data_IF_262031592782
#
_entry.id   IF_262031592782
#
_cell.length_a   1.000
_cell.length_b   1.000
_cell.length_c   1.000
_cell.angle_alpha   90.00
_cell.angle_beta   90.00
_cell.angle_gamma   90.00
#
_symmetry.space_group_name_H-M   'P 1'
#
loop_
_entity.id
_entity.type
_entity.pdbx_description
1 polymer ?
#
# COMPACT_ATOMS: atom_id res chain seq x y z
N UNK A 1 -14.83 -12.62 -4.06
CA UNK A 1 -15.60 -11.37 -3.45
C UNK A 1 -17.18 -12.16 -3.18
N UNK A 2 -17.71 -12.35 -1.82
CA UNK A 2 -18.42 -13.14 -1.41
C UNK A 2 -19.72 -12.45 -1.82
N UNK A 3 -19.48 -10.64 -2.06
CA UNK A 3 -20.38 -10.23 -2.10
C UNK A 3 -21.53 -9.12 -3.92
N UNK A 4 -22.20 -9.91 -4.07
CA UNK A 4 -22.65 -9.60 -5.56
C UNK A 4 -23.23 -8.02 -5.34
N UNK A 5 -23.46 -7.47 -4.69
CA UNK A 5 -23.38 -6.12 -4.28
C UNK A 5 -22.34 -4.85 -4.22
N UNK A 6 -21.18 -5.62 -4.33
CA UNK A 6 -20.11 -4.81 -3.93
C UNK A 6 -19.79 -3.67 -5.20
N UNK A 7 -20.14 -3.72 -6.48
CA UNK A 7 -20.54 -2.36 -6.96
C UNK A 7 -21.83 -1.53 -6.33
N UNK A 8 -22.33 -1.74 -6.52
CA UNK A 8 -23.28 -0.75 -5.41
C UNK A 8 -22.71 0.11 -4.34
N UNK A 9 -22.17 -0.75 -3.49
CA UNK A 9 -21.39 -0.40 -2.27
C UNK A 9 -20.20 0.85 -2.97
N UNK A 10 -19.18 0.62 -4.07
CA UNK A 10 -18.34 1.05 -4.59
C UNK A 10 -18.93 2.63 -4.74
N UNK A 11 -19.95 2.36 -6.00
CA UNK A 11 -20.55 3.38 -6.24
C UNK A 11 -21.33 5.12 -5.01
N UNK A 12 -21.63 4.24 -3.97
CA UNK A 12 -21.80 5.03 -2.74
C UNK A 12 -20.81 5.22 -2.42
N UNK A 13 -19.45 4.84 -2.10
CA UNK A 13 -18.54 5.42 -1.35
C UNK A 13 -17.88 6.91 -2.25
N UNK A 14 -18.16 6.51 -3.43
CA UNK A 14 -17.75 6.92 -4.42
C UNK A 14 -18.58 8.55 -4.15
N UNK A 15 -20.31 8.38 -4.47
CA UNK A 15 -21.32 9.68 -4.09
C UNK A 15 -21.37 10.42 -2.95
N UNK A 16 -20.53 9.75 -1.84
CA UNK A 16 -19.30 10.31 -0.90
C UNK A 16 -18.77 11.28 -0.95
N UNK A 17 -18.20 11.47 -1.88
CA UNK A 17 -16.91 12.32 -2.36
C UNK A 17 -15.63 11.40 -2.27
N UNK A 18 -15.32 10.54 -2.43
CA UNK A 18 -14.30 9.73 -1.89
C UNK A 18 -13.48 9.29 -3.39
N UNK A 19 -12.46 10.10 -3.41
CA UNK A 19 -11.66 10.12 -4.41
C UNK A 19 -11.28 8.71 -5.04
N UNK A 20 -10.41 8.27 -3.91
CA UNK A 20 -9.62 6.71 -4.06
C UNK A 20 -10.24 5.63 -3.60
N UNK A 21 -10.55 4.46 -4.35
CA UNK A 21 -11.01 3.41 -3.36
C UNK A 21 -10.11 2.30 -4.08
N UNK A 22 -9.82 1.92 -2.68
CA UNK A 22 -8.86 0.82 -2.89
C UNK A 22 -9.50 -1.03 -2.47
N UNK A 23 -9.55 -1.51 -3.14
CA UNK A 23 -10.39 -2.89 -2.71
C UNK A 23 -9.56 -3.34 -2.46
N UNK A 24 -9.61 -4.07 -1.09
CA UNK A 24 -8.64 -5.27 -0.60
C UNK A 24 -9.12 -7.02 -0.88
N UNK A 25 -8.65 -7.09 -1.51
CA UNK A 25 -8.86 -9.01 -2.16
C UNK A 25 -8.19 -10.11 -1.62
N UNK A 26 -8.27 -10.94 -1.69
CA UNK A 26 -7.72 -12.36 -2.47
C UNK A 26 -7.85 -12.48 -4.20
N UNK A 27 -8.19 -11.67 -4.81
CA UNK A 27 -9.15 -11.70 -6.24
C UNK A 27 -8.95 -12.81 -7.06
N UNK A 28 -9.69 -14.15 -5.96
CA UNK A 28 -10.14 -15.35 -6.81
C UNK A 28 -11.28 -14.85 -7.63
N UNK A 29 -12.34 -14.31 -7.19
CA UNK A 29 -13.39 -13.89 -7.99
C UNK A 29 -13.46 -13.19 -9.01
N UNK A 30 -12.36 -12.17 -9.11
CA UNK A 30 -12.11 -11.33 -10.16
C UNK A 30 -11.16 -11.68 -11.65
N UNK A 31 -10.88 -13.10 -10.87
CA UNK A 31 -9.88 -14.13 -11.77
C UNK A 31 -10.97 -14.79 -12.42
N UNK A 32 -11.74 -15.44 -12.26
CA UNK A 32 -13.07 -16.17 -12.52
C UNK A 32 -13.99 -15.96 -13.34
N UNK A 33 -14.43 -14.39 -12.75
CA UNK A 33 -15.73 -13.42 -13.42
C UNK A 33 -15.32 -12.45 -13.51
N UNK A 34 -14.91 -12.27 -15.14
CA UNK A 34 -14.62 -10.84 -15.70
C UNK A 34 -15.43 -10.05 -15.67
N UNK A 35 -16.75 -10.45 -15.69
CA UNK A 35 -18.31 -9.49 -16.27
C UNK A 35 -18.55 -8.97 -14.40
N UNK A 36 -18.34 -9.55 -13.67
CA UNK A 36 -18.39 -9.00 -12.20
C UNK A 36 -17.12 -8.07 -12.27
N UNK A 37 -15.84 -8.37 -12.22
CA UNK A 37 -14.79 -7.43 -12.23
C UNK A 37 -15.03 -6.36 -13.12
N UNK A 38 -15.46 -6.62 -14.21
CA UNK A 38 -15.73 -5.40 -14.98
C UNK A 38 -16.82 -4.14 -14.58
N UNK A 39 -17.69 -4.38 -13.63
CA UNK A 39 -18.93 -4.05 -13.43
C UNK A 39 -18.32 -3.19 -11.80
N UNK A 40 -17.27 -3.95 -11.02
CA UNK A 40 -16.38 -3.60 -10.05
C UNK A 40 -16.01 -2.48 -10.17
N UNK A 41 -15.20 -2.40 -11.66
CA UNK A 41 -13.99 -1.02 -12.04
C UNK A 41 -15.41 -0.55 -12.59
N UNK A 42 -16.35 -0.22 -13.31
CA UNK A 42 -17.13 0.23 -13.55
C UNK A 42 -18.39 1.32 -12.28
N UNK A 43 -17.72 0.49 -11.47
CA UNK A 43 -18.64 1.16 -10.08
C UNK A 43 -17.50 2.27 -9.52
N UNK A 44 -16.07 1.89 -10.22
CA UNK A 44 -15.21 3.08 -9.72
C UNK A 44 -14.15 2.93 -8.88
N UNK A 45 -14.26 1.48 -8.55
CA UNK A 45 -12.52 1.24 -7.67
C UNK A 45 -11.30 1.71 -8.50
N UNK A 46 -10.60 2.19 -7.72
CA UNK A 46 -9.24 2.86 -8.32
C UNK A 46 -8.03 2.03 -8.63
N UNK A 47 -8.01 0.88 -7.32
CA UNK A 47 -6.81 -0.28 -7.52
C UNK A 47 -6.93 -1.25 -6.74
N UNK A 48 -6.59 -2.33 -7.51
CA UNK A 48 -6.64 -3.61 -6.67
C UNK A 48 -5.72 -3.78 -5.19
N UNK A 49 -6.35 -3.78 -3.69
CA UNK A 49 -5.05 -4.17 -2.89
C UNK A 49 -5.16 -5.85 -2.92
N UNK A 50 -4.41 -6.22 -3.23
CA UNK A 50 -4.11 -7.79 -3.60
C UNK A 50 -3.05 -8.65 -2.76
N UNK A 51 -3.92 -9.50 -2.04
CA UNK A 51 -3.64 -10.16 -1.07
C UNK A 51 -2.21 -11.26 -1.86
N UNK A 52 -1.35 -11.65 -1.38
CA UNK A 52 -0.20 -11.93 -2.18
C UNK A 52 1.44 -12.38 -1.89
N UNK A 53 1.01 -13.62 -0.78
CA UNK A 53 1.89 -14.13 0.29
C UNK A 53 3.22 -14.27 0.09
N UNK A 54 3.72 -14.35 -1.44
CA UNK A 54 4.95 -15.38 -1.85
C UNK A 54 4.64 -15.91 -3.72
N UNK A 55 5.52 -16.13 -3.64
CA UNK A 55 5.54 -16.58 -5.52
C UNK A 55 6.01 -18.33 -5.71
N UNK A 56 5.42 -18.73 -4.70
CA UNK A 56 5.83 -20.09 -4.64
C UNK A 56 4.07 -20.69 -4.06
N UNK A 57 3.49 -21.53 -4.63
CA UNK A 57 2.76 -22.27 -3.67
C UNK A 57 2.11 -22.70 -2.10
N UNK A 58 3.74 -23.07 -1.85
CA UNK A 58 3.69 -23.33 -0.28
C UNK A 58 3.75 -21.86 0.41
N UNK A 59 4.19 -20.71 -0.26
CA UNK A 59 4.06 -19.48 0.34
C UNK A 59 2.71 -18.75 0.32
N UNK A 60 2.11 -18.83 -0.59
CA UNK A 60 1.02 -18.20 -1.35
C UNK A 60 -0.18 -19.31 -1.54
N UNK A 61 -0.20 -20.27 -0.44
CA UNK A 61 -1.81 -21.27 -1.03
C UNK A 61 -3.11 -20.92 -1.26
N UNK A 62 -3.22 -19.41 -0.94
CA UNK A 62 -4.89 -19.13 -1.00
C UNK A 62 -5.17 -18.73 -2.54
N UNK A 63 -4.16 -18.33 -3.36
CA UNK A 63 -4.90 -17.71 -4.74
C UNK A 63 -3.08 -17.63 -5.87
N UNK A 64 -2.35 -18.34 -5.36
CA UNK A 64 -1.03 -18.62 -6.09
C UNK A 64 -1.51 -18.74 -7.77
N UNK A 65 -2.52 -20.23 -7.64
CA UNK A 65 -2.70 -19.90 -9.34
C UNK A 65 -3.63 -18.91 -10.01
N UNK A 66 -4.41 -18.82 -9.50
CA UNK A 66 -5.29 -17.28 -9.79
C UNK A 66 -4.63 -16.09 -10.24
N UNK A 67 -3.61 -15.70 -9.35
CA UNK A 67 -2.23 -14.49 -9.83
C UNK A 67 -2.45 -13.98 -10.67
N UNK A 68 -1.57 -14.91 -11.99
CA UNK A 68 -2.05 -14.74 -13.33
C UNK A 68 -2.91 -13.66 -13.81
N UNK A 69 -4.16 -15.30 -13.93
CA UNK A 69 -5.52 -14.29 -14.59
C UNK A 69 -5.98 -13.40 -13.85
N UNK A 70 -5.62 -13.20 -12.29
CA UNK A 70 -6.26 -11.31 -11.71
C UNK A 70 -5.31 -10.36 -12.66
N UNK A 71 -4.01 -10.60 -12.72
CA UNK A 71 -3.24 -9.58 -13.41
C UNK A 71 -3.94 -9.27 -14.79
N UNK A 72 -3.92 -10.63 -15.61
CA UNK A 72 -4.33 -10.02 -17.08
C UNK A 72 -5.57 -9.39 -17.18
N UNK A 73 -6.67 -10.06 -16.12
CA UNK A 73 -7.53 -8.94 -16.19
C UNK A 73 -7.63 -7.87 -15.87
N UNK A 74 -6.85 -7.62 -15.00
CA UNK A 74 -6.14 -5.89 -13.95
C UNK A 74 -5.95 -5.39 -15.50
N UNK A 75 -5.03 -5.94 -16.36
CA UNK A 75 -4.72 -5.13 -17.61
C UNK A 75 -5.71 -5.22 -18.54
N UNK A 76 -6.09 -5.81 -19.11
CA UNK A 76 -7.43 -6.11 -19.75
C UNK A 76 -8.78 -4.50 -19.15
N UNK A 77 -8.42 -4.13 -18.19
CA UNK A 77 -9.85 -3.15 -17.55
C UNK A 77 -9.03 -1.74 -17.31
N UNK A 78 -7.54 -1.90 -17.19
CA UNK A 78 -6.58 -1.00 -17.04
C UNK A 78 -6.61 -0.64 -14.98
N UNK A 79 -6.47 -1.64 -14.43
CA UNK A 79 -6.89 -1.13 -12.85
C UNK A 79 -5.36 -2.04 -12.21
N UNK A 80 -4.80 -0.67 -11.72
CA UNK A 80 -3.73 -1.23 -11.16
C UNK A 80 -3.34 -1.74 -10.12
N UNK A 81 -2.68 -2.47 -9.64
CA UNK A 81 -2.99 -3.31 -8.31
C UNK A 81 -1.54 -3.20 -7.55
N UNK A 82 -1.91 -3.19 -6.10
CA UNK A 82 -0.69 -3.46 -5.11
C UNK A 82 -0.22 -4.98 -4.55
N UNK A 83 0.36 -5.02 -4.47
CA UNK A 83 0.44 -6.71 -4.00
C UNK A 83 1.07 -6.51 -2.79
N UNK A 84 0.57 -7.13 -1.67
CA UNK A 84 0.55 -7.05 -0.33
C UNK A 84 0.62 -8.51 0.28
N UNK A 85 1.91 -8.78 0.67
CA UNK A 85 2.33 -9.95 1.54
C UNK A 85 2.27 -9.30 3.04
N UNK A 86 1.35 -10.66 3.94
CA UNK A 86 1.85 -10.50 5.07
C UNK A 86 2.68 -11.27 5.25
N UNK A 87 4.03 -10.60 5.99
CA UNK A 87 5.45 -11.36 5.71
C UNK A 87 5.48 -11.96 7.59
N UNK A 88 5.78 -12.99 7.34
CA UNK A 88 5.91 -13.81 8.85
C UNK A 88 7.27 -14.81 8.92
N UNK A 89 7.79 -14.61 10.06
CA UNK A 89 9.48 -15.44 9.42
C UNK A 89 9.45 -16.90 10.07
N UNK A 90 10.13 -16.73 9.46
CA UNK A 90 10.09 -18.25 9.14
C UNK A 90 9.40 -19.51 8.00
N UNK A 91 8.29 -18.70 7.45
CA UNK A 91 7.38 -18.89 6.81
C UNK A 91 7.49 -18.47 5.46
N UNK A 92 7.79 -17.24 4.84
CA UNK A 92 7.86 -16.69 3.63
C UNK A 92 8.82 -15.31 3.63
N UNK A 93 9.25 -15.17 4.87
CA UNK A 93 10.32 -14.00 4.91
C UNK A 93 12.21 -14.11 4.40
N UNK A 94 11.91 -15.17 3.32
CA UNK A 94 12.89 -15.67 2.11
C UNK A 94 12.58 -15.64 0.70
N UNK A 95 11.65 -14.73 0.63
CA UNK A 95 11.60 -14.49 -0.59
C UNK A 95 10.79 -13.13 -0.62
N UNK A 96 11.03 -12.23 0.04
CA UNK A 96 10.56 -10.72 0.05
C UNK A 96 11.84 -10.26 -1.47
N UNK A 97 12.88 -10.41 -1.95
CA UNK A 97 13.34 -10.48 -2.82
C UNK A 97 12.86 -10.48 -3.63
N UNK A 98 12.21 -11.84 -4.25
CA UNK A 98 11.04 -12.42 -5.48
C UNK A 98 10.10 -11.98 -5.10
N UNK A 99 9.55 -11.74 -4.45
CA UNK A 99 8.56 -11.02 -4.65
C UNK A 99 8.78 -9.24 -5.12
N UNK A 100 9.80 -8.94 -5.06
CA UNK A 100 9.96 -7.52 -5.62
C UNK A 100 9.94 -7.60 -6.98
N UNK A 101 10.95 -8.67 -7.46
CA UNK A 101 11.35 -8.80 -8.61
C UNK A 101 10.07 -9.57 -9.64
N UNK A 102 9.16 -10.00 -8.77
CA UNK A 102 7.89 -10.56 -9.78
C UNK A 102 6.74 -8.95 -9.93
N UNK A 103 7.11 -8.46 -8.83
CA UNK A 103 6.35 -6.97 -8.82
C UNK A 103 7.26 -6.02 -10.67
N UNK A 104 8.29 -5.97 -10.36
CA UNK A 104 9.21 -5.44 -11.57
C UNK A 104 8.67 -6.21 -13.08
N UNK A 105 8.73 -7.13 -13.36
CA UNK A 105 8.10 -8.29 -14.16
C UNK A 105 6.47 -8.08 -14.73
N UNK A 106 5.69 -7.54 -14.09
CA UNK A 106 4.46 -7.10 -14.20
C UNK A 106 4.61 -5.80 -13.84
N UNK A 107 5.36 -4.90 -13.64
CA UNK A 107 5.25 -3.26 -13.80
C UNK A 107 4.52 -2.41 -14.40
N UNK A 108 3.95 -3.44 -15.66
CA UNK A 108 3.04 -2.40 -16.91
C UNK A 108 1.76 -2.62 -15.80
N UNK A 109 1.58 -3.20 -14.83
CA UNK A 109 -0.09 -3.25 -13.68
C UNK A 109 0.44 -3.23 -12.97
N UNK A 110 1.23 -3.36 -12.20
CA UNK A 110 1.64 -3.52 -10.27
C UNK A 110 2.06 -2.17 -9.89
N UNK A 111 1.61 -1.27 -9.41
CA UNK A 111 2.29 -0.28 -8.79
C UNK A 111 3.38 -0.02 -7.72
N UNK A 112 2.79 -1.52 -6.91
CA UNK A 112 3.63 -1.58 -5.29
C UNK A 112 3.76 -2.22 -4.72
N UNK A 113 5.03 -3.27 -4.09
CA UNK A 113 4.59 -4.55 -3.16
C UNK A 113 5.07 -3.75 -1.97
N UNK A 114 3.90 -3.85 -0.98
CA UNK A 114 3.39 -3.37 0.40
C UNK A 114 3.66 -4.44 1.47
N UNK A 115 4.91 -4.46 2.30
CA UNK A 115 4.56 -5.67 2.82
C UNK A 115 4.17 -4.94 4.45
N UNK A 116 3.46 -6.24 4.58
CA UNK A 116 2.82 -5.90 6.46
C UNK A 116 3.72 -7.46 7.34
N UNK A 117 4.45 -6.69 7.98
CA UNK A 117 4.93 -7.66 9.17
C UNK A 117 3.61 -8.15 10.16
N UNK A 118 3.80 -9.45 10.19
CA UNK A 118 2.49 -9.91 10.64
C UNK A 118 2.01 -9.43 12.45
N UNK A 119 1.00 -8.85 12.41
CA UNK A 119 0.05 -8.64 13.80
C UNK A 119 0.01 -10.51 14.30
N UNK A 120 0.75 -10.55 15.45
CA UNK A 120 -0.13 -11.42 16.13
C UNK A 120 -0.57 -11.47 17.26
N UNK A 121 -2.33 -11.52 16.82
CA UNK A 121 -3.52 -11.33 17.53
C UNK A 121 -4.10 -12.24 17.79
N UNK A 122 -4.68 -12.86 18.76
CA UNK A 122 -5.61 -13.74 19.14
C UNK A 122 -4.65 -15.03 20.73
N UNK A 123 -4.84 -16.02 20.54
CA UNK A 123 -4.38 -16.68 21.79
C UNK A 123 -3.12 -17.78 20.66
N UNK A 124 -2.49 -17.04 20.66
CA UNK A 124 -0.95 -17.75 20.27
C UNK A 124 0.34 -17.96 21.56
N UNK A 125 0.63 -18.94 21.86
CA UNK A 125 1.88 -18.97 22.88
C UNK A 125 2.93 -18.03 22.63
N UNK A 126 3.57 -17.31 23.30
CA UNK A 126 4.60 -16.21 23.78
C UNK A 126 5.71 -16.82 22.81
N UNK A 127 6.40 -18.29 23.09
CA UNK A 127 7.62 -18.86 22.39
C UNK A 127 7.23 -19.14 20.71
N UNK A 128 5.95 -19.26 20.14
CA UNK A 128 5.44 -19.00 18.53
C UNK A 128 4.98 -17.30 18.64
N UNK A 129 5.29 -16.61 19.33
CA UNK A 129 4.53 -15.05 18.44
C UNK A 129 6.34 -14.51 18.90
N UNK A 130 7.27 -15.11 19.12
CA UNK A 130 9.04 -14.93 19.41
C UNK A 130 9.45 -15.45 18.16
N UNK A 131 8.74 -16.75 17.85
CA UNK A 131 9.45 -17.63 16.68
C UNK A 131 8.89 -16.49 15.43
N UNK A 132 7.79 -16.47 15.17
CA UNK A 132 6.75 -16.19 13.93
C UNK A 132 7.22 -14.04 13.74
N UNK A 133 7.22 -13.57 14.60
CA UNK A 133 7.34 -12.25 14.71
C UNK A 133 8.55 -11.47 13.58
N UNK A 134 8.23 -10.57 12.95
CA UNK A 134 9.39 -10.09 12.22
C UNK A 134 8.85 -8.59 12.37
N UNK A 135 9.81 -7.52 12.07
CA UNK A 135 10.06 -6.19 12.10
C UNK A 135 10.39 -5.31 11.02
N UNK A 136 10.05 -3.91 10.66
CA UNK A 136 10.32 -2.91 9.56
C UNK A 136 11.85 -3.35 9.52
N UNK A 137 12.70 -3.08 10.48
CA UNK A 137 13.96 -3.27 10.08
C UNK A 137 14.88 -5.00 10.10
N UNK A 138 14.06 -5.62 10.27
CA UNK A 138 14.25 -7.47 9.82
C UNK A 138 14.26 -7.35 8.77
N UNK A 139 12.70 -7.25 8.02
CA UNK A 139 12.20 -6.89 6.50
C UNK A 139 13.13 -6.30 5.50
N UNK A 140 13.53 -5.26 6.32
CA UNK A 140 14.51 -4.36 5.48
C UNK A 140 16.07 -4.92 5.03
N UNK A 141 16.59 -5.30 6.05
CA UNK A 141 17.51 -6.18 6.62
C UNK A 141 17.72 -7.07 5.01
N UNK A 142 16.66 -7.96 5.67
CA UNK A 142 16.48 -9.31 4.10
C UNK A 142 16.15 -8.78 2.82
N UNK A 143 15.56 -7.91 2.64
CA UNK A 143 15.52 -7.05 1.14
C UNK A 143 16.79 -6.83 0.95
N UNK A 144 17.80 -6.54 1.79
CA UNK A 144 19.10 -6.06 1.14
C UNK A 144 19.77 -6.94 0.39
N UNK A 145 19.75 -8.14 1.50
CA UNK A 145 20.23 -9.55 0.93
C UNK A 145 20.32 -10.40 0.11
N UNK A 146 18.57 -10.30 -0.22
CA UNK A 146 18.25 -11.02 -1.07
C UNK A 146 17.76 -10.40 -2.42
N UNK A 147 18.21 -9.14 -2.60
CA UNK A 147 18.62 -8.27 -3.48
C UNK A 147 20.01 -8.02 -3.96
N UNK A 148 21.19 -8.90 -3.18
CA UNK A 148 22.43 -8.75 -3.06
C UNK A 148 23.13 -7.24 -2.81
N UNK A 149 22.27 -6.67 -1.82
CA UNK A 149 22.44 -5.09 -1.84
C UNK A 149 22.29 -4.03 -2.69
N UNK A 150 21.22 -4.63 -3.94
CA UNK A 150 20.71 -3.65 -4.85
C UNK A 150 19.76 -2.45 -3.88
N UNK A 151 19.06 -2.78 -3.16
CA UNK A 151 18.34 -2.32 -2.07
C UNK A 151 18.86 -2.06 -0.93
N UNK A 152 19.79 -1.53 -0.68
CA UNK A 152 20.29 -1.18 0.43
C UNK A 152 19.41 -0.22 1.84
N UNK A 153 20.03 -0.64 3.14
CA UNK A 153 18.92 -0.77 4.23
C UNK A 153 18.82 1.31 4.29
N UNK A 154 19.66 1.90 3.91
CA UNK A 154 19.65 3.30 3.87
C UNK A 154 19.12 3.73 3.13
N UNK A 155 18.13 3.15 1.85
CA UNK A 155 17.36 3.24 0.65
C UNK A 155 16.01 3.50 1.10
N UNK A 156 15.47 3.31 2.66
CA UNK A 156 14.00 3.56 3.35
C UNK A 156 13.91 4.97 4.34
N UNK A 157 12.73 5.00 4.03
CA UNK A 157 12.77 6.11 4.91
C UNK A 157 10.95 5.91 5.63
N UNK A 158 10.92 6.47 6.88
CA UNK A 158 9.52 6.15 7.89
C UNK A 158 8.39 6.67 6.97
N UNK A 159 7.46 6.22 6.65
CA UNK A 159 5.88 6.98 6.13
C UNK A 159 5.98 8.37 6.39
N UNK A 160 5.80 9.10 7.45
CA UNK A 160 6.09 11.06 7.69
C UNK A 160 7.02 11.75 7.11
N UNK A 161 7.82 11.05 6.49
CA UNK A 161 9.15 11.81 6.13
C UNK A 161 8.62 12.43 4.79
N UNK A 162 7.69 12.25 3.99
CA UNK A 162 7.07 12.73 2.72
C UNK A 162 6.40 14.03 2.69
N UNK A 163 5.65 14.37 4.36
CA UNK A 163 4.61 15.28 5.13
C UNK A 163 5.36 16.99 4.83
N UNK A 164 6.46 17.06 4.62
CA UNK A 164 7.14 18.31 3.72
C UNK A 164 6.75 18.61 2.51
N UNK A 165 6.30 17.55 1.61
CA UNK A 165 5.98 17.66 0.21
C UNK A 165 4.03 18.15 0.51
N UNK A 166 3.44 17.65 1.42
CA UNK A 166 2.52 18.23 2.35
C UNK A 166 1.80 19.72 1.95
N UNK A 167 3.11 19.46 3.30
CA UNK A 167 3.69 21.63 3.67
C UNK A 167 3.66 22.14 2.61
N UNK A 168 4.79 22.23 1.67
CA UNK A 168 4.68 22.76 0.38
C UNK A 168 3.66 22.80 -0.34
N UNK A 169 3.16 22.11 -0.99
CA UNK A 169 1.73 22.49 -1.90
C UNK A 169 0.77 23.30 -1.10
N UNK A 170 0.43 22.83 -0.05
CA UNK A 170 -0.63 23.57 1.03
C UNK A 170 0.16 25.16 1.25
N UNK A 171 1.16 25.54 1.81
CA UNK A 171 2.09 26.56 1.28
C UNK A 171 1.99 27.44 0.07
N UNK A 172 1.99 26.95 -1.01
CA UNK A 172 1.63 27.31 -2.33
C UNK A 172 0.15 28.01 -2.77
N UNK A 173 -0.37 26.57 -2.38
CA UNK A 173 -1.97 26.86 -3.01
C UNK A 173 -2.78 27.03 -2.42
N UNK A 174 -2.71 27.18 -0.86
CA UNK A 174 -3.58 27.95 0.12
C UNK A 174 -4.56 26.65 0.80
N UNK A 175 -4.54 25.78 0.12
CA UNK A 175 -5.60 24.58 0.11
C UNK A 175 -5.01 23.35 1.08
N UNK A 176 -5.92 22.88 2.08
CA UNK A 176 -5.75 21.62 2.96
C UNK A 176 -5.19 20.67 2.03
N UNK A 177 -4.26 19.86 2.56
CA UNK A 177 -4.19 18.37 1.82
C UNK A 177 -3.95 17.65 2.64
N UNK A 178 -4.36 16.17 2.29
CA UNK A 178 -3.87 14.85 3.55
C UNK A 178 -2.94 15.02 3.91
N UNK A 179 -2.12 14.97 5.09
CA UNK A 179 -0.69 14.30 5.70
C UNK A 179 -0.77 12.89 5.83
N UNK A 180 0.53 12.46 5.48
CA UNK A 180 0.82 10.53 5.72
C UNK A 180 1.38 10.80 7.29
N UNK A 181 0.91 11.46 8.19
CA UNK A 181 1.14 11.67 9.65
C UNK A 181 1.58 10.84 10.67
N UNK A 182 1.51 9.49 10.15
CA UNK A 182 1.67 8.49 11.04
C UNK A 182 3.17 8.34 11.88
N UNK A 183 2.57 7.74 12.89
CA UNK A 183 4.09 7.47 13.94
C UNK A 183 5.11 6.82 13.38
N UNK A 184 6.49 7.29 13.05
CA UNK A 184 7.23 7.05 12.21
C UNK A 184 7.82 5.38 12.12
N UNK A 185 7.51 4.62 12.98
CA UNK A 185 7.35 3.37 13.54
C UNK A 185 5.88 2.31 13.04
N UNK A 186 5.31 3.09 12.40
CA UNK A 186 3.87 2.56 11.47
C UNK A 186 4.55 1.61 10.20
N UNK A 187 5.41 2.91 9.70
CA UNK A 187 5.96 2.24 8.37
C UNK A 187 7.09 2.77 7.70
N UNK A 188 7.55 2.61 6.51
CA UNK A 188 8.53 2.61 5.90
C UNK A 188 8.22 2.38 4.36
N UNK A 189 9.21 3.23 3.41
CA UNK A 189 8.87 2.80 1.87
C UNK A 189 10.01 3.96 1.58
N UNK A 190 9.95 3.35 0.24
CA UNK A 190 11.39 3.80 -0.98
C UNK A 190 10.16 3.72 -2.09
N UNK A 191 11.61 4.28 -3.23
CA UNK A 191 11.09 4.08 -4.76
C UNK A 191 11.97 3.10 -5.03
N UNK A 192 11.91 2.33 -6.28
CA UNK A 192 12.84 1.86 -6.48
C UNK A 192 12.68 1.33 -8.45
N UNK A 193 13.59 1.58 -9.17
CA UNK A 193 13.65 1.65 -10.67
C UNK A 193 14.41 0.26 -10.79
N UNK A 194 14.24 -0.04 -12.36
CA UNK A 194 14.17 -1.03 -12.61
C UNK A 194 15.54 -0.20 -14.27
N UNK A 195 16.65 -0.71 -14.19
CA UNK A 195 17.14 -1.06 -15.65
C UNK A 195 17.76 -2.59 -15.52
N UNK A 196 17.56 -3.26 -16.80
CA UNK A 196 17.88 -4.28 -16.56
C UNK A 196 17.79 -5.30 -15.93
N UNK A 197 18.67 -5.70 -15.38
CA UNK A 197 18.38 -6.77 -14.21
C UNK A 197 19.14 -6.02 -12.68
N UNK A 198 19.36 -4.24 -12.88
CA UNK A 198 19.55 -3.89 -11.54
C UNK A 198 18.11 -3.12 -11.07
N UNK A 199 18.61 -2.82 -9.63
CA UNK A 199 17.57 -2.53 -8.85
C UNK A 199 17.99 -0.76 -8.59
N UNK A 200 17.49 0.15 -9.00
CA UNK A 200 17.84 1.17 -8.56
C UNK A 200 16.92 2.17 -7.74
N UNK A 201 17.19 2.21 -6.43
CA UNK A 201 16.61 2.75 -5.54
C UNK A 201 16.70 4.59 -5.64
N UNK A 202 15.80 5.14 -5.05
CA UNK A 202 15.60 6.60 -5.43
C UNK A 202 17.00 7.57 -4.91
N UNK A 203 17.17 7.10 -3.38
CA UNK A 203 18.31 7.40 -2.94
C UNK A 203 19.54 7.60 -3.79
N UNK A 204 19.59 6.78 -4.47
CA UNK A 204 21.01 6.47 -5.67
C UNK A 204 21.31 7.82 -6.23
N UNK A 205 20.09 8.72 -6.68
CA UNK A 205 20.34 9.50 -7.62
C UNK A 205 19.46 11.06 -7.35
N UNK A 206 18.48 10.55 -5.84
CA UNK A 206 18.38 12.11 -5.41
C UNK A 206 18.53 11.95 -4.16
N UNK A 207 18.98 13.05 -3.65
CA UNK A 207 19.11 13.50 -2.23
C UNK A 207 18.07 13.85 -1.67
N UNK A 208 16.95 13.16 -0.91
CA UNK A 208 16.15 12.80 -0.51
C UNK A 208 15.83 13.60 0.55
N UNK A 209 16.55 13.55 1.50
CA UNK A 209 17.03 13.56 2.68
C UNK A 209 17.03 15.51 2.48
N UNK A 210 18.08 15.88 1.77
CA UNK A 210 18.51 17.68 1.68
C UNK A 210 17.02 17.71 1.04
N UNK A 211 16.72 17.34 -0.26
CA UNK A 211 15.11 17.66 -0.72
C UNK A 211 14.12 17.87 0.09
N UNK A 212 13.55 17.53 1.22
CA UNK A 212 12.47 17.30 2.15
C UNK A 212 12.83 18.54 3.14
N UNK A 213 14.11 18.72 3.38
CA UNK A 213 14.71 19.48 4.56
C UNK A 213 14.08 21.28 3.73
N UNK A 214 14.54 21.16 2.13
CA UNK A 214 14.85 22.03 1.47
C UNK A 214 13.13 22.62 1.54
N UNK A 215 12.37 21.80 0.85
CA UNK A 215 10.84 21.84 1.06
C UNK A 215 9.79 22.43 2.07
N UNK A 216 10.94 22.01 3.16
CA UNK A 216 10.06 22.29 4.62
C UNK A 216 10.33 23.71 4.79
N UNK A 217 11.59 24.18 5.15
CA UNK A 217 12.34 25.27 4.90
C UNK A 217 11.82 26.34 3.85
N UNK A 218 11.05 26.14 3.00
CA UNK A 218 11.06 26.93 1.50
C UNK A 218 8.98 27.13 2.39
N UNK A 219 8.32 26.50 2.78
CA UNK A 219 6.86 25.96 3.37
C UNK A 219 7.30 26.99 4.54
N UNK A 220 7.88 27.05 5.66
CA UNK A 220 7.96 27.84 6.90
C UNK A 220 8.16 28.95 6.57
N UNK A 221 8.51 29.69 5.29
CA UNK A 221 8.87 31.04 4.94
C UNK A 221 7.81 31.62 4.52
N UNK A 222 7.14 30.60 4.02
CA UNK A 222 5.88 31.21 2.65
C UNK A 222 4.55 31.60 4.25
N UNK A 223 4.71 30.51 5.37
CA UNK A 223 3.59 30.96 6.39
C UNK A 223 4.01 31.71 7.16
N UNK A 224 5.63 32.31 7.17
CA UNK A 224 5.95 33.21 7.56
C UNK A 224 5.99 34.50 7.04
N UNK A 225 5.19 34.65 5.81
CA UNK A 225 4.66 36.06 5.39
C UNK A 225 5.86 36.07 3.82
N UNK A 226 6.72 35.44 3.38
CA UNK A 226 7.50 34.90 2.17
C UNK A 226 6.58 35.27 1.03
N UNK A 227 6.92 36.03 -0.47
CA UNK A 227 6.33 35.66 -1.44
C UNK A 227 5.96 34.27 -2.12
N UNK A 228 5.23 33.80 -2.00
CA UNK A 228 4.82 32.51 -2.42
C UNK A 228 5.25 32.27 -3.99
N UNK A 229 5.44 33.35 -4.98
CA UNK A 229 5.62 33.34 -6.46
C UNK A 229 7.22 33.13 -6.53
N UNK A 230 7.93 33.48 -5.54
CA UNK A 230 9.37 33.58 -5.65
C UNK A 230 9.85 32.79 -4.78
N UNK A 231 9.02 32.00 -3.97
CA UNK A 231 9.56 31.18 -3.54
C UNK A 231 9.72 29.72 -4.32
N UNK A 232 8.31 29.47 -4.68
CA UNK A 232 8.16 28.73 -5.49
C UNK A 232 8.79 28.50 -6.77
N UNK A 233 9.47 30.05 -7.47
CA UNK A 233 10.73 29.72 -8.49
C UNK A 233 11.69 29.45 -7.87
N UNK A 234 12.42 30.04 -6.62
CA UNK A 234 13.40 29.71 -6.28
C UNK A 234 13.48 28.18 -5.93
N UNK A 235 12.46 27.32 -5.53
CA UNK A 235 11.93 25.81 -5.30
C UNK A 235 12.84 25.33 -6.92
N UNK A 236 12.05 25.96 -7.62
CA UNK A 236 12.24 25.08 -9.42
C UNK A 236 13.54 25.27 -9.60
N UNK A 237 14.45 26.51 -9.50
CA UNK A 237 16.00 26.51 -9.70
C UNK A 237 16.80 25.61 -8.63
N UNK A 238 16.22 25.70 -7.60
CA UNK A 238 17.24 24.77 -6.47
C UNK A 238 17.12 23.52 -6.86
N UNK A 239 15.93 23.02 -7.56
CA UNK A 239 15.50 21.50 -7.76
C UNK A 239 16.50 20.52 -7.72
N UNK A 240 17.00 20.89 -9.48
CA UNK A 240 18.01 20.05 -9.96
C UNK A 240 18.87 20.03 -9.42
N UNK A 241 19.34 20.76 -8.05
CA UNK A 241 20.87 20.52 -7.40
C UNK A 241 20.98 19.08 -6.25
N UNK A 242 19.58 18.62 -6.34
CA UNK A 242 19.29 17.64 -5.30
C UNK A 242 18.90 15.92 -5.98
N UNK A 243 19.32 16.20 -7.44
CA UNK A 243 18.90 15.14 -8.72
C UNK A 243 20.37 14.78 -9.54
N UNK A 244 21.05 13.82 -9.08
CA UNK A 244 22.40 13.23 -10.26
C UNK A 244 22.16 12.09 -11.41
N UNK A 245 21.65 13.23 -12.73
CA UNK A 245 21.50 12.52 -13.72
C UNK A 245 22.09 11.83 -14.32
N UNK A 246 23.06 11.75 -13.96
CA UNK A 246 24.10 10.32 -14.26
C UNK A 246 23.59 9.08 -13.74
N UNK A 247 23.66 8.98 -12.60
CA UNK A 247 22.79 7.90 -11.67
C UNK A 247 21.43 7.93 -12.05
N UNK A 248 20.53 8.67 -12.64
CA UNK A 248 19.13 8.65 -12.99
C UNK A 248 18.99 6.99 -14.21
N UNK A 249 17.96 6.14 -13.64
CA UNK A 249 17.98 5.18 -15.01
C UNK A 249 17.52 5.86 -16.35
N UNK A 250 18.11 5.13 -17.32
CA UNK A 250 17.74 6.15 -18.49
C UNK A 250 16.49 6.31 -19.78
N UNK A 251 16.03 7.38 -19.74
CA UNK A 251 14.95 7.86 -20.42
C UNK A 251 14.00 8.77 -18.82
N UNK A 252 14.22 8.64 -18.01
CA UNK A 252 13.91 9.45 -16.98
C UNK A 252 13.65 10.98 -16.91
N UNK A 253 13.00 11.54 -17.59
CA UNK A 253 12.60 13.27 -17.14
C UNK A 253 12.92 13.35 -16.07
N UNK A 254 13.00 13.72 -14.55
CA UNK A 254 13.07 14.20 -13.41
C UNK A 254 12.88 15.40 -13.09
N UNK A 255 13.19 16.23 -13.63
CA UNK A 255 13.08 17.82 -14.36
C UNK A 255 11.69 17.91 -14.92
N UNK A 256 11.45 17.66 -16.12
CA UNK A 256 10.01 17.86 -16.03
C UNK A 256 9.05 17.46 -16.15
N UNK A 257 8.75 15.91 -14.92
CA UNK A 257 7.90 15.66 -14.21
C UNK A 257 7.92 16.96 -13.26
N UNK A 258 8.90 16.85 -12.62
CA UNK A 258 8.36 17.93 -11.01
C UNK A 258 7.85 19.18 -11.88
N UNK A 259 7.93 19.47 -12.94
CA UNK A 259 7.78 21.22 -13.33
C UNK A 259 6.19 20.85 -13.75
N UNK A 260 5.69 19.48 -14.17
CA UNK A 260 4.33 18.84 -14.13
C UNK A 260 3.50 18.90 -12.88
N UNK A 261 4.12 18.50 -12.09
CA UNK A 261 3.88 18.34 -10.25
C UNK A 261 3.57 19.77 -10.02
N UNK A 262 4.46 20.31 -9.89
CA UNK A 262 4.57 22.15 -8.66
C UNK A 262 4.41 22.91 -9.82
N UNK A 263 4.47 22.88 -10.85
CA UNK A 263 3.74 23.89 -12.07
C UNK A 263 2.17 24.07 -12.65
N UNK A 264 2.30 22.72 -13.01
CA UNK A 264 1.08 22.36 -13.94
C UNK A 264 0.04 21.73 -12.90
N UNK A 265 0.00 21.62 -11.98
CA UNK A 265 -0.46 20.25 -10.72
C UNK A 265 -1.13 19.15 -10.92
N UNK A 266 -0.07 18.79 -12.46
CA UNK A 266 -0.63 17.95 -13.22
C UNK A 266 0.17 16.49 -12.41
N UNK A 267 -0.88 15.78 -12.08
CA UNK A 267 -0.39 14.21 -11.40
C UNK A 267 -0.42 13.54 -12.44
N UNK A 268 -1.29 13.49 -13.71
CA UNK A 268 -1.21 12.77 -14.08
C UNK A 268 0.43 12.23 -15.09
N UNK A 269 1.08 13.10 -14.90
CA UNK A 269 2.53 12.45 -14.94
C UNK A 269 3.26 12.11 -14.29
N UNK A 270 2.29 12.01 -12.94
CA UNK A 270 3.26 10.55 -12.72
C UNK A 270 3.35 9.05 -13.09
N UNK A 271 2.13 8.96 -14.01
CA UNK A 271 1.97 7.72 -14.17
C UNK A 271 2.90 6.85 -15.02
N UNK A 272 3.71 8.22 -15.83
CA UNK A 272 5.12 7.19 -16.59
C UNK A 272 6.26 7.23 -15.85
N UNK A 273 6.18 7.51 -14.40
CA UNK A 273 7.54 7.49 -13.76
C UNK A 273 6.78 6.37 -13.28
N UNK A 274 5.55 5.31 -12.75
CA UNK A 274 5.28 4.66 -11.93
C UNK A 274 5.27 3.68 -13.24
N UNK A 275 5.18 3.59 -14.23
CA UNK A 275 5.43 2.81 -15.37
C UNK A 275 6.98 1.78 -15.26
N UNK A 276 7.85 2.57 -15.06
CA UNK A 276 9.24 2.20 -14.81
C UNK A 276 9.67 2.41 -13.26
N UNK A 277 9.23 2.43 -12.34
CA UNK A 277 8.94 2.51 -10.68
C UNK A 277 8.17 1.65 -10.17
N UNK A 278 8.84 0.99 -8.91
CA UNK A 278 8.03 0.35 -8.19
C UNK A 278 8.27 1.25 -6.49
N UNK A 279 7.53 1.42 -6.07
CA UNK A 279 7.17 1.82 -4.72
C UNK A 279 6.79 0.99 -3.78
N UNK A 280 8.05 0.34 -2.86
CA UNK A 280 7.96 -0.23 -1.95
C UNK A 280 7.54 -0.15 -0.66
N UNK A 281 6.83 -0.34 -0.32
CA UNK A 281 6.03 0.07 1.25
C UNK A 281 6.51 -1.04 2.33
N UNK A 282 6.15 -0.65 3.36
CA UNK A 282 5.22 -1.71 4.91
C UNK A 282 4.65 -0.96 5.45
N UNK A 283 4.02 -1.58 6.14
CA UNK A 283 2.90 -1.05 7.14
C UNK A 283 3.17 -2.35 8.18
N UNK A 284 3.63 -2.08 9.54
CA UNK A 284 3.62 -3.07 10.77
C UNK A 284 2.18 -2.65 11.42
N UNK A 285 1.26 -3.35 11.40
CA UNK A 285 0.28 -3.16 12.64
C UNK A 285 0.78 -3.77 13.82
N UNK A 286 -0.16 -3.17 15.11
CA UNK A 286 0.14 -3.60 16.47
C UNK A 286 0.19 -4.86 16.41
N UNK A 287 0.27 -5.39 17.84
CA UNK A 287 -0.35 -6.38 18.24
C UNK A 287 -0.20 -6.19 20.16
N UNK A 288 -0.50 -7.04 21.29
CA UNK A 288 -0.22 -7.09 22.36
C UNK A 288 0.85 -6.87 23.12
N UNK A 289 1.94 -7.72 22.24
CA UNK A 289 3.37 -7.25 22.59
C UNK A 289 3.48 -5.96 22.51
N UNK A 290 3.83 -5.42 21.27
CA UNK A 290 4.19 -3.82 20.56
C UNK A 290 3.45 -3.04 20.94
N UNK A 291 1.88 -2.48 21.87
CA UNK A 291 0.91 -1.74 21.53
C UNK A 291 1.11 -0.39 21.90
N UNK A 292 1.17 0.68 21.48
CA UNK A 292 1.90 1.65 22.14
C UNK A 292 0.39 2.87 21.71
N UNK A 293 0.34 3.32 22.58
CA UNK A 293 -0.91 4.31 22.29
C UNK A 293 -0.79 5.81 21.59
N UNK A 294 0.75 5.94 21.58
CA UNK A 294 1.07 7.37 20.52
C UNK A 294 0.98 6.83 18.96
N UNK A 295 0.81 5.31 18.84
CA UNK A 295 1.25 5.21 17.39
C UNK A 295 -0.26 5.16 17.14
N UNK A 296 -1.16 4.62 18.06
CA UNK A 296 -2.92 4.10 17.93
C UNK A 296 -3.54 5.79 17.62
N UNK A 297 -2.83 7.10 18.38
CA UNK A 297 -3.11 8.39 18.62
C UNK A 297 -3.15 9.38 17.32
N UNK A 298 -2.18 8.58 16.57
CA UNK A 298 -1.30 9.19 14.93
C UNK A 298 -1.82 7.66 14.22
N UNK A 299 -2.83 6.96 14.09
CA UNK A 299 -3.04 6.26 13.39
C UNK A 299 -3.65 6.87 11.93
N UNK A 300 -3.27 6.51 10.55
CA UNK A 300 -3.82 7.04 9.33
C UNK A 300 -4.97 5.82 8.67
N UNK A 301 -4.93 4.55 9.59
CA UNK A 301 -6.31 3.61 8.98
C UNK A 301 -7.62 3.22 10.08
N UNK A 302 -8.38 3.85 9.38
CA UNK A 302 -9.38 3.50 10.54
C UNK A 302 -10.28 2.41 9.54
N UNK A 303 -11.29 2.03 10.60
CA UNK A 303 -12.43 1.63 10.18
C UNK A 303 -13.73 2.30 10.78
N UNK A 304 -14.79 2.98 9.55
CA UNK A 304 -15.74 3.38 10.13
C UNK A 304 -16.67 2.51 10.55
N UNK A 305 -17.82 2.54 11.46
CA UNK A 305 -18.61 1.75 11.95
C UNK A 305 -19.91 2.38 12.16
N UNK A 306 -20.80 1.31 11.64
CA UNK A 306 -22.20 1.77 11.67
C UNK A 306 -23.06 2.91 12.73
N UNK A 307 -22.43 3.13 13.78
CA UNK A 307 -23.04 4.01 14.84
C UNK A 307 -21.71 5.54 14.42
N UNK A 308 -21.45 5.79 13.20
CA UNK A 308 -20.32 7.09 12.91
C UNK A 308 -19.12 6.93 14.01
N UNK A 309 -18.86 6.03 14.22
CA UNK A 309 -17.50 6.37 15.17
C UNK A 309 -16.51 6.12 14.00
N UNK A 310 -15.20 6.68 14.00
CA UNK A 310 -13.90 6.20 13.83
C UNK A 310 -13.24 5.63 14.34
N UNK A 311 -12.62 4.33 14.03
CA UNK A 311 -11.83 3.61 15.11
C UNK A 311 -10.75 3.37 14.30
N UNK A 312 -9.61 3.58 15.19
CA UNK A 312 -7.83 3.19 14.37
C UNK A 312 -7.87 1.96 14.37
N UNK A 313 -7.13 1.27 13.22
CA UNK A 313 -7.07 0.08 12.77
C UNK A 313 -6.31 -0.94 13.62
N UNK A 314 -5.56 -0.68 14.67
CA UNK A 314 -4.79 -1.24 15.70
C UNK A 314 -5.57 -1.25 16.36
N UNK A 315 -6.48 -0.04 17.29
CA UNK A 315 -7.24 -0.67 18.04
C UNK A 315 -8.14 -1.28 18.22
N UNK A 316 -8.83 -1.21 17.25
CA UNK A 316 -10.10 -2.51 16.64
C UNK A 316 -9.80 -4.09 16.37
N UNK A 317 -8.42 -3.80 15.64
CA UNK A 317 -7.64 -5.41 15.60
C UNK A 317 -7.65 -5.79 17.14
N UNK A 318 -6.54 -5.15 17.67
CA UNK A 318 -6.07 -5.81 19.01
C UNK A 318 -6.40 -5.99 20.55
N UNK A 319 -7.92 -5.22 20.34
CA UNK A 319 -8.37 -4.67 21.50
C UNK A 319 -10.12 -5.25 21.50
N UNK A 320 -10.27 -6.37 20.67
CA UNK A 320 -11.77 -6.56 19.72
C UNK A 320 -12.72 -6.64 20.69
N UNK A 321 -12.71 -6.74 21.67
CA UNK A 321 -13.77 -6.61 22.84
C UNK A 321 -14.44 -5.95 22.77
N UNK A 322 -13.86 -4.62 23.09
CA UNK A 322 -14.72 -3.14 23.55
C UNK A 322 -15.07 -2.65 21.91
N UNK A 323 -14.06 -2.99 20.80
CA UNK A 323 -14.69 -2.31 19.07
C UNK A 323 -15.17 -3.71 18.42
N UNK A 324 -14.56 -4.60 17.87
CA UNK A 324 -14.70 -5.24 17.03
C UNK A 324 -16.25 -6.27 16.79
N UNK A 325 -15.91 -6.97 18.64
CA UNK A 325 -16.12 -7.90 18.69
C UNK A 325 -18.11 -7.37 18.82
N UNK A 326 -18.00 -6.48 19.53
CA UNK A 326 -19.40 -5.55 20.28
C UNK A 326 -19.87 -5.30 19.51
N UNK A 327 -19.20 -4.31 17.96
CA UNK A 327 -19.74 -3.79 17.36
C UNK A 327 -20.67 -4.84 16.29
N UNK A 328 -19.95 -6.10 16.02
CA UNK A 328 -20.47 -7.39 15.23
C UNK A 328 -21.57 -8.01 16.11
N UNK A 329 -21.81 -8.11 17.58
CA UNK A 329 -22.58 -8.85 18.03
C UNK A 329 -24.07 -7.84 18.18
N UNK A 330 -23.34 -6.12 17.81
CA UNK A 330 -24.40 -5.62 18.04
C UNK A 330 -25.50 -5.71 16.52
N UNK A 331 -24.17 -5.04 15.67
CA UNK A 331 -24.73 -4.95 14.01
C UNK A 331 -24.79 -5.85 13.06
N UNK A 332 -24.38 -7.18 13.95
CA UNK A 332 -24.49 -8.59 12.89
C UNK A 332 -25.40 -9.20 12.81
N UNK A 333 -25.97 -10.07 11.77
CA UNK A 333 -26.97 -10.76 11.92
C UNK A 333 -26.25 -12.41 11.85
N UNK A 334 -26.95 -13.33 12.60
CA UNK A 334 -26.60 -14.09 12.80
C UNK A 334 -27.19 -15.30 11.66
N UNK A 335 -26.25 -16.15 11.76
CA UNK A 335 -26.08 -16.94 10.49
C UNK A 335 -27.50 -17.64 9.78
N UNK A 336 -27.67 -18.14 11.19
CA UNK A 336 -29.30 -18.81 10.83
C UNK A 336 -30.08 -18.01 10.65
N UNK A 337 -30.65 -17.09 10.82
CA UNK A 337 -31.20 -15.76 10.59
C UNK A 337 -31.10 -15.15 8.87
N UNK A 338 -29.73 -15.13 8.61
CA UNK A 338 -29.04 -14.86 7.68
C UNK A 338 -29.63 -15.56 6.43
N UNK A 339 -29.32 -16.62 6.37
CA UNK A 339 -29.71 -18.43 5.59
C UNK A 339 -31.26 -18.39 5.21
N UNK A 340 -32.16 -18.02 6.44
CA UNK A 340 -33.49 -17.98 6.41
C UNK A 340 -34.02 -16.49 5.22
N UNK A 341 -33.15 -15.25 5.81
CA UNK A 341 -33.75 -14.00 5.06
C UNK A 341 -33.22 -14.18 3.44
N UNK A 342 -32.23 -14.94 3.22
CA UNK A 342 -31.61 -14.75 1.81
C UNK A 342 -31.21 -16.32 1.20
N UNK A 343 -32.39 -17.09 1.44
CA UNK A 343 -32.23 -18.52 0.86
C UNK A 343 -31.17 -18.92 0.46
N UNK A 344 -29.83 -18.49 0.88
CA UNK A 344 -28.66 -19.26 0.67
C UNK A 344 -27.97 -20.01 1.78
N UNK A 345 -27.07 -20.88 1.35
CA UNK A 345 -26.41 -21.10 2.74
C UNK A 345 -24.70 -20.45 2.49
N UNK A 346 -24.65 -20.44 3.95
CA UNK A 346 -22.90 -19.49 4.37
C UNK A 346 -21.69 -20.74 3.67
N UNK A 347 -22.16 -21.97 3.98
CA UNK A 347 -21.19 -23.11 2.98
C UNK A 347 -21.10 -22.98 1.21
N UNK A 348 -22.34 -22.53 0.76
CA UNK A 348 -21.93 -21.97 -1.06
C UNK A 348 -21.08 -21.07 -0.83
N UNK A 349 -20.63 -20.41 -0.31
CA UNK A 349 -20.00 -19.23 -0.51
C UNK A 349 -18.36 -19.50 0.04
N UNK A 350 -17.95 -20.86 0.19
CA UNK A 350 -16.35 -21.19 0.52
C UNK A 350 -16.07 -22.09 -0.70
N UNK A 351 -15.27 -20.73 -0.79
CA UNK A 351 -14.54 -21.51 -2.06
C UNK A 351 -13.39 -22.59 -1.67
N UNK A 352 -13.70 -23.66 -2.29
CA UNK A 352 -12.86 -24.74 -2.23
C UNK A 352 -12.06 -25.06 -3.22
N UNK A 353 -10.74 -25.02 -2.87
CA UNK A 353 -10.03 -25.47 -4.30
C UNK A 353 -9.74 -26.60 -4.01
N UNK A 354 -10.22 -27.24 -5.34
CA UNK A 354 -9.46 -28.82 -5.35
C UNK A 354 -8.59 -28.96 -6.32
N UNK A 355 -7.16 -30.16 -5.21
CA UNK A 355 -6.00 -29.24 -6.02
C UNK A 355 -5.71 -30.54 -7.21
N UNK A 356 -5.44 -30.41 -8.00
CA UNK A 356 -4.55 -31.23 -8.94
C UNK A 356 -3.89 -32.55 -8.22
N UNK A 357 -5.08 -33.71 -8.54
CA UNK A 357 -4.46 -34.90 -7.80
C UNK A 357 -2.69 -35.41 -8.59
N UNK A 358 -1.87 -34.97 -7.50
CA UNK A 358 -0.73 -34.90 -8.00
C UNK A 358 0.11 -36.13 -8.92
N UNK A 359 0.16 -35.66 -10.48
CA UNK A 359 1.02 -36.46 -11.27
C UNK A 359 2.22 -35.84 -11.12
N UNK A 360 2.66 -37.06 -10.31
CA UNK A 360 4.56 -37.29 -10.14
C UNK A 360 5.56 -36.14 -10.63
#
# INVERSE_FOLDING_TARGET
CLRDDLPEIVRVIKEEGVDFVQLNTNGIRLAKDFEFFKRVKEAGISTLYLSFDGVTPKTNPKNYWEVPAILDNARKLGVGVVLVPTVIKTVNDHELGDMIRFGFENVDIVRSVNFQPVSLVGRMPRKERERFRITIPDCIKLIEEQTDGMIPEDAWFPVPSCVPVTHIIEAITGRPQYELSTHFACGAGTYVFKEGNRMIPITEFVDIDGLLKYLQDVADRIKSGANKYISALKLLWKFGSFIDEKKAPSGLNIKRMLFKIFVKHDYSSVGEWHLRSLFLGMMHFQDKYNYDVERVRRCCIHYLVPDGRIIPFCAFNVIPEIYRDKIQKERGIPIEEWERRTGRRLSDDVYRRVEPSGEG
#
